data_IF_539052126161
#
_entry.id   IF_539052126161
#
_cell.length_a   1.000
_cell.length_b   1.000
_cell.length_c   1.000
_cell.angle_alpha   90.00
_cell.angle_beta   90.00
_cell.angle_gamma   90.00
#
_symmetry.space_group_name_H-M   'P 1'
#
loop_
_entity.id
_entity.type
_entity.pdbx_description
1 polymer ?
#
# COMPACT_ATOMS: atom_id res chain seq x y z
N UNK A 1 10.08 -15.74 -14.66
CA UNK A 1 10.98 -14.88 -15.41
C UNK A 1 11.14 -13.97 -14.70
N UNK A 2 11.69 -13.85 -13.58
CA UNK A 2 11.91 -11.98 -12.75
C UNK A 2 11.75 -10.98 -13.70
N UNK A 3 10.72 -10.07 -13.80
CA UNK A 3 11.43 -8.34 -14.68
C UNK A 3 11.63 -7.80 -13.99
N UNK A 4 13.23 -7.90 -13.53
CA UNK A 4 13.77 -6.49 -12.72
C UNK A 4 13.91 -5.75 -13.40
N UNK A 5 13.37 -4.60 -13.49
CA UNK A 5 12.85 -3.24 -14.23
C UNK A 5 14.38 -2.46 -13.51
N UNK A 6 15.51 -1.75 -14.27
CA UNK A 6 16.57 -1.70 -13.46
C UNK A 6 16.24 -0.13 -13.04
N UNK A 7 15.50 0.49 -13.34
CA UNK A 7 14.94 1.43 -12.76
C UNK A 7 14.18 1.36 -11.62
N UNK A 8 13.29 0.74 -11.39
CA UNK A 8 12.99 0.25 -9.69
C UNK A 8 13.99 -0.32 -8.69
N UNK A 9 13.97 0.24 -7.54
CA UNK A 9 14.93 0.33 -6.53
C UNK A 9 14.59 -0.82 -5.72
N UNK A 10 13.21 -1.44 -6.09
CA UNK A 10 12.50 -1.70 -4.92
C UNK A 10 11.60 -3.22 -6.11
N UNK A 11 11.50 -4.24 -5.01
CA UNK A 11 10.36 -5.65 -6.02
C UNK A 11 9.54 -5.86 -5.62
N UNK A 12 8.29 -5.25 -6.84
CA UNK A 12 6.72 -4.62 -6.49
C UNK A 12 6.47 -6.22 -6.56
N UNK A 13 6.99 -7.26 -7.30
CA UNK A 13 6.66 -8.71 -7.01
C UNK A 13 6.70 -9.56 -5.58
N UNK A 14 7.34 -8.64 -4.84
CA UNK A 14 7.02 -8.80 -3.07
C UNK A 14 6.10 -8.92 -2.16
N UNK A 15 5.06 -7.98 -2.80
CA UNK A 15 4.27 -7.80 -2.40
C UNK A 15 3.28 -8.96 -2.12
N UNK A 16 2.26 -8.92 -1.04
CA UNK A 16 1.44 -10.58 -0.57
C UNK A 16 0.11 -9.37 0.08
N UNK A 17 -1.03 -10.29 -1.16
CA UNK A 17 -1.72 -9.22 -0.46
C UNK A 17 -2.23 -10.46 0.86
N UNK A 18 -2.96 -9.43 1.44
CA UNK A 18 -2.99 -10.36 3.07
C UNK A 18 -4.67 -10.24 3.19
N UNK A 19 -5.09 -11.20 3.89
CA UNK A 19 -6.69 -11.35 3.94
C UNK A 19 -6.65 -11.58 5.43
N UNK A 20 -7.44 -10.32 5.92
CA UNK A 20 -7.94 -10.71 7.74
C UNK A 20 -9.00 -11.06 8.05
N UNK A 21 -9.54 -12.04 8.70
CA UNK A 21 -10.73 -11.90 9.11
C UNK A 21 -10.90 -10.82 10.48
N UNK A 22 -12.38 -10.75 9.94
CA UNK A 22 -12.32 -8.93 10.65
C UNK A 22 -12.66 -9.76 12.35
N UNK A 23 -13.42 -10.87 12.74
CA UNK A 23 -13.72 -10.91 13.82
C UNK A 23 -12.71 -11.65 14.95
N UNK A 24 -11.23 -11.90 14.09
CA UNK A 24 -10.43 -11.86 15.02
C UNK A 24 -10.06 -10.65 15.49
N UNK A 25 -9.60 -11.05 16.76
CA UNK A 25 -8.99 -9.52 17.54
C UNK A 25 -7.44 -9.62 17.82
N UNK A 26 -6.67 -10.42 17.21
CA UNK A 26 -5.04 -10.51 17.01
C UNK A 26 -4.77 -10.84 15.60
N UNK A 27 -3.35 -10.50 15.39
CA UNK A 27 -2.64 -11.03 14.19
C UNK A 27 -1.99 -11.90 14.72
N UNK A 28 -1.49 -13.26 13.86
CA UNK A 28 -0.70 -13.65 13.53
C UNK A 28 0.62 -12.97 13.78
N UNK A 29 2.25 -13.56 14.41
CA UNK A 29 3.57 -13.31 13.78
C UNK A 29 3.65 -12.78 12.37
N UNK A 30 3.45 -13.97 11.33
CA UNK A 30 3.29 -14.27 9.89
C UNK A 30 2.85 -12.88 9.86
N UNK A 31 1.45 -12.46 10.05
CA UNK A 31 0.45 -11.92 9.32
C UNK A 31 0.92 -10.35 9.79
N UNK A 32 1.81 -10.34 10.69
CA UNK A 32 2.22 -8.77 11.29
C UNK A 32 3.56 -8.61 10.35
N UNK A 33 4.56 -9.50 10.33
CA UNK A 33 5.39 -9.47 9.25
C UNK A 33 4.91 -9.33 7.96
N UNK A 34 4.27 -9.68 7.31
CA UNK A 34 3.80 -9.50 5.98
C UNK A 34 3.18 -8.18 6.19
N UNK A 35 2.97 -7.94 6.67
CA UNK A 35 1.86 -6.53 6.96
C UNK A 35 2.62 -5.65 6.98
N UNK A 36 3.78 -5.68 7.62
CA UNK A 36 4.84 -4.61 7.57
C UNK A 36 5.75 -4.42 6.29
N UNK A 37 6.09 -5.62 6.04
CA UNK A 37 6.47 -6.08 4.24
C UNK A 37 5.68 -5.30 3.61
N UNK A 38 4.60 -5.20 3.55
CA UNK A 38 4.02 -4.47 2.57
C UNK A 38 3.70 -2.92 2.67
N UNK A 39 4.00 -2.81 4.28
CA UNK A 39 3.47 -1.13 4.50
C UNK A 39 4.68 -0.18 3.63
N UNK A 40 5.68 -1.02 4.01
CA UNK A 40 7.58 -0.73 3.84
C UNK A 40 7.62 -0.54 1.60
N UNK A 41 7.12 -1.73 1.46
CA UNK A 41 7.19 -1.29 -0.13
C UNK A 41 5.95 -0.64 -0.82
N UNK A 42 5.28 -0.08 -0.27
CA UNK A 42 4.24 0.44 -0.87
C UNK A 42 4.72 1.85 -0.59
N UNK A 43 5.52 2.15 1.04
CA UNK A 43 5.95 3.56 1.26
C UNK A 43 7.32 4.09 -0.18
N UNK A 44 7.94 2.72 0.20
CA UNK A 44 9.24 2.91 -0.88
C UNK A 44 8.83 3.31 -2.39
N UNK A 45 7.28 2.96 -2.99
CA UNK A 45 7.06 2.78 -4.18
C UNK A 45 6.84 4.37 -4.13
N UNK A 46 6.23 4.60 -3.48
CA UNK A 46 5.64 6.39 -3.05
C UNK A 46 6.36 7.36 -3.37
N UNK A 47 7.12 6.92 -2.69
CA UNK A 47 8.39 8.13 -2.49
C UNK A 47 9.71 7.78 -3.88
N UNK A 48 9.58 6.63 -4.14
CA UNK A 48 10.23 6.49 -5.55
C UNK A 48 9.47 7.40 -6.25
N UNK A 49 8.16 7.02 -6.98
CA UNK A 49 7.20 7.41 -8.17
C UNK A 49 7.17 8.81 -7.99
N UNK A 50 6.72 9.29 -6.81
CA UNK A 50 6.41 10.85 -6.35
C UNK A 50 8.22 11.73 -6.91
N UNK A 51 9.45 11.02 -6.26
CA UNK A 51 10.39 11.96 -7.27
C UNK A 51 11.07 11.33 -8.50
N UNK A 52 10.37 10.76 -9.25
CA UNK A 52 10.84 10.50 -9.89
C UNK A 52 9.98 11.33 -11.21
N UNK A 53 8.60 11.44 -10.65
CA UNK A 53 7.91 12.34 -11.79
C UNK A 53 8.48 13.76 -11.15
N UNK A 54 8.95 14.16 -9.87
CA UNK A 54 9.17 15.37 -9.60
C UNK A 54 10.88 16.25 -10.16
N UNK A 55 11.51 14.72 -10.73
CA UNK A 55 12.19 15.31 -11.67
C UNK A 55 12.12 15.38 -12.79
N UNK A 56 11.13 14.99 -13.48
CA UNK A 56 10.71 15.26 -14.70
C UNK A 56 9.16 16.18 -15.28
N UNK A 57 9.08 17.00 -13.52
CA UNK A 57 8.79 18.30 -13.69
C UNK A 57 7.10 18.26 -13.48
N UNK A 58 6.68 16.99 -13.22
CA UNK A 58 5.33 16.10 -12.50
C UNK A 58 5.56 16.49 -11.13
N UNK A 59 4.47 17.68 -10.38
CA UNK A 59 4.98 17.90 -9.14
C UNK A 59 3.54 16.43 -8.19
N UNK A 60 3.67 16.47 -7.32
CA UNK A 60 2.88 14.99 -6.34
C UNK A 60 3.30 15.70 -4.57
N UNK A 61 2.30 14.84 -4.42
CA UNK A 61 2.32 14.58 -2.68
C UNK A 61 2.68 13.48 -2.17
N UNK A 62 3.85 13.44 -1.15
CA UNK A 62 4.18 12.33 -0.37
C UNK A 62 3.66 11.92 0.97
N UNK A 63 3.62 13.06 1.78
CA UNK A 63 3.08 13.38 2.73
C UNK A 63 1.89 12.39 3.69
N UNK A 64 0.95 12.98 2.54
CA UNK A 64 -0.10 12.20 2.93
C UNK A 64 -0.48 10.21 2.82
N UNK A 65 0.23 10.56 1.53
CA UNK A 65 0.30 8.89 1.13
C UNK A 65 0.82 8.28 1.66
N UNK A 66 2.23 9.10 2.14
CA UNK A 66 3.14 7.83 2.90
C UNK A 66 2.38 7.51 4.47
N UNK A 67 1.54 8.74 4.95
CA UNK A 67 0.89 8.60 6.29
C UNK A 67 0.36 7.41 6.23
N UNK A 68 -0.69 7.75 5.49
CA UNK A 68 -2.04 6.82 5.20
C UNK A 68 -1.79 5.37 4.87
N UNK A 69 -0.57 4.57 4.82
CA UNK A 69 -0.25 3.32 3.77
C UNK A 69 -0.71 2.34 5.09
N UNK A 70 -0.19 2.47 6.51
CA UNK A 70 -0.38 1.68 7.26
C UNK A 70 -2.14 1.30 7.25
N UNK A 71 -3.10 2.40 7.42
CA UNK A 71 -4.57 2.47 7.38
C UNK A 71 -5.20 1.56 6.53
N UNK A 72 -4.55 1.99 5.08
CA UNK A 72 -5.20 1.72 3.48
C UNK A 72 -4.71 -0.27 3.53
N UNK A 73 -3.62 -0.15 4.38
CA UNK A 73 -2.84 -1.96 3.94
C UNK A 73 -3.91 -2.21 4.78
N UNK A 74 -4.61 -1.97 6.35
CA UNK A 74 -4.77 -2.43 7.09
C UNK A 74 -6.42 -2.84 6.60
N UNK A 75 -7.18 -2.07 6.49
CA UNK A 75 -8.44 -1.79 5.33
C UNK A 75 -8.50 -2.68 4.09
N UNK A 76 -7.73 -2.85 3.34
CA UNK A 76 -7.70 -3.69 2.21
C UNK A 76 -7.66 -5.22 2.66
N UNK A 77 -6.96 -5.05 3.53
CA UNK A 77 -6.68 -6.67 4.41
C UNK A 77 -7.92 -7.39 5.20
N UNK A 78 -8.60 -6.42 5.67
CA UNK A 78 -10.02 -7.02 5.87
C UNK A 78 -11.27 -7.05 4.80
N UNK A 79 -10.76 -6.00 3.82
CA UNK A 79 -12.00 -6.21 2.36
C UNK A 79 -11.68 -7.38 1.76
N UNK A 80 -10.36 -7.64 1.90
CA UNK A 80 -9.72 -9.25 1.80
C UNK A 80 -10.10 -10.57 2.22
N UNK A 81 -10.35 -10.31 3.29
CA UNK A 81 -10.54 -11.14 4.34
C UNK A 81 -12.48 -11.63 4.06
N UNK A 82 -12.99 -10.65 3.91
CA UNK A 82 -14.38 -10.84 4.12
C UNK A 82 -15.06 -10.33 2.80
N UNK A 83 -14.43 -10.63 1.88
CA UNK A 83 -15.62 -9.52 1.00
C UNK A 83 -16.93 -9.63 0.52
N UNK A 84 -17.76 -10.32 0.77
CA UNK A 84 -19.27 -10.19 1.02
C UNK A 84 -19.74 -9.44 1.87
N UNK A 85 -18.57 -9.16 2.77
CA UNK A 85 -19.35 -7.89 4.05
C UNK A 85 -19.32 -6.74 3.37
N UNK A 86 -18.49 -6.18 2.88
CA UNK A 86 -17.40 -5.21 2.55
C UNK A 86 -17.79 -4.76 1.04
N UNK A 87 -18.34 -3.39 0.41
CA UNK A 87 -17.95 -3.19 -0.85
C UNK A 87 -16.93 -1.72 -0.34
N UNK A 88 -15.60 -2.20 -1.01
CA UNK A 88 -14.22 -1.40 -0.42
C UNK A 88 -14.48 -0.23 -1.93
N UNK A 89 -15.01 1.00 -1.05
CA UNK A 89 -14.83 2.26 -1.87
C UNK A 89 -13.50 3.24 -0.80
N UNK A 90 -12.38 3.92 -1.70
CA UNK A 90 -11.88 4.51 -1.56
C UNK A 90 -11.80 5.97 -1.93
N UNK A 91 -12.86 7.05 -0.91
CA UNK A 91 -12.42 8.63 -1.17
C UNK A 91 -11.80 9.35 -0.53
N UNK A 92 -10.64 9.95 -1.13
CA UNK A 92 -9.93 11.34 -0.78
C UNK A 92 -10.54 12.81 -1.27
N UNK A 93 -11.23 13.25 -0.50
CA UNK A 93 -12.23 14.55 -1.46
C UNK A 93 -10.65 15.66 -1.98
N UNK A 94 -9.47 15.79 -0.94
CA UNK A 94 -8.66 16.95 -0.78
C UNK A 94 -7.60 16.27 -1.84
N UNK A 95 -7.52 14.88 -2.70
CA UNK A 95 -6.98 14.24 -3.41
C UNK A 95 -5.44 14.32 -3.48
N UNK A 96 -5.18 14.46 -1.54
CA UNK A 96 -3.71 14.41 -1.30
C UNK A 96 -3.20 13.14 -1.05
N UNK A 97 -4.30 12.13 -0.65
CA UNK A 97 -3.87 10.69 -0.50
C UNK A 97 -4.02 9.64 -1.75
N UNK A 98 -4.37 10.19 -2.97
CA UNK A 98 -4.69 9.42 -4.15
C UNK A 98 -2.80 7.96 -4.30
N UNK A 99 -2.09 8.49 -4.17
CA UNK A 99 -0.75 7.71 -4.35
C UNK A 99 -1.26 6.37 -3.77
N UNK A 100 -1.78 6.63 -2.59
CA UNK A 100 -1.39 4.90 -1.24
C UNK A 100 -2.63 4.37 -1.68
N UNK A 101 -3.65 4.52 -2.55
CA UNK A 101 -4.34 4.13 -3.56
C UNK A 101 -4.21 3.35 -4.87
#
# INVERSE_FOLDING_TARGET
MTMTHPTFPMDLDTYQPLALDPTCATLTDAQRATLKANIQLCRDAIVFFTATGAARGVSGHTGGPYDTVPEVMILDAFFRGAPEQFVPIFFDEAGHRVATQ
#
